data_IF_118355053249
#
_entry.id   IF_118355053249
#
_cell.length_a   1.000
_cell.length_b   1.000
_cell.length_c   1.000
_cell.angle_alpha   90.00
_cell.angle_beta   90.00
_cell.angle_gamma   90.00
#
_symmetry.space_group_name_H-M   'P 1'
#
loop_
_entity.id
_entity.type
_entity.pdbx_description
1 polymer ?
#
# COMPACT_ATOMS: atom_id res chain seq x y z
N UNK A 1 23.98 -21.37 13.76
CA UNK A 1 22.25 -20.86 13.59
C UNK A 1 21.40 -21.50 13.45
N UNK A 2 20.87 -22.05 14.56
CA UNK A 2 19.99 -23.24 14.67
C UNK A 2 18.51 -22.31 13.79
N UNK A 3 18.06 -23.20 13.20
CA UNK A 3 16.63 -22.38 12.45
C UNK A 3 15.84 -23.52 12.72
N UNK A 4 15.51 -24.71 13.97
CA UNK A 4 14.44 -25.34 14.10
C UNK A 4 13.43 -24.26 15.09
N UNK A 5 14.00 -22.75 15.35
CA UNK A 5 12.72 -21.77 16.11
C UNK A 5 11.59 -21.61 15.12
N UNK A 6 11.82 -21.58 13.62
CA UNK A 6 11.23 -21.27 12.98
C UNK A 6 10.35 -22.30 11.96
N UNK A 7 9.83 -23.41 12.98
CA UNK A 7 8.65 -24.50 12.80
C UNK A 7 7.45 -23.86 12.85
N UNK A 8 7.16 -24.49 11.37
CA UNK A 8 5.62 -24.38 10.98
C UNK A 8 5.28 -22.90 11.57
N UNK A 9 5.35 -21.97 10.87
CA UNK A 9 4.40 -20.66 11.15
C UNK A 9 2.87 -21.05 10.42
N UNK A 10 1.96 -21.32 10.76
CA UNK A 10 0.79 -21.13 10.38
C UNK A 10 0.51 -19.90 10.00
N UNK A 11 0.70 -18.86 8.88
CA UNK A 11 -0.03 -18.06 8.47
C UNK A 11 -1.62 -17.63 8.44
N UNK A 12 -2.48 -16.99 8.71
CA UNK A 12 -3.90 -17.44 8.60
C UNK A 12 -4.49 -17.07 7.34
N UNK A 13 -4.82 -17.64 6.41
CA UNK A 13 -5.27 -17.40 4.91
C UNK A 13 -6.09 -16.16 4.66
N UNK A 14 -5.04 -15.03 4.68
CA UNK A 14 -5.52 -13.88 4.56
C UNK A 14 -5.94 -13.71 2.87
N UNK A 15 -7.25 -13.44 2.56
CA UNK A 15 -7.77 -13.44 0.96
C UNK A 15 -7.14 -11.97 0.69
N UNK A 16 -6.51 -11.79 -0.58
CA UNK A 16 -6.09 -10.79 -1.12
C UNK A 16 -7.24 -9.59 -1.61
N UNK A 17 -7.51 -8.49 -1.15
CA UNK A 17 -9.05 -7.31 -1.96
C UNK A 17 -9.02 -7.80 -3.19
N UNK A 18 -10.18 -7.86 -3.61
CA UNK A 18 -10.69 -8.37 -5.18
C UNK A 18 -10.65 -6.69 -5.77
N UNK A 19 -9.94 -5.74 -5.33
CA UNK A 19 -9.64 -4.41 -6.12
C UNK A 19 -8.50 -4.22 -7.24
N UNK A 20 -9.07 -3.95 -8.12
CA UNK A 20 -7.61 -3.66 -9.22
C UNK A 20 -7.49 -2.43 -9.34
N UNK A 21 -6.31 -1.44 -9.55
CA UNK A 21 -5.90 -0.52 -9.22
C UNK A 21 -5.46 0.22 -10.84
N UNK A 22 -6.20 0.92 -11.66
CA UNK A 22 -5.37 1.16 -12.54
C UNK A 22 -5.28 2.42 -12.46
N UNK A 23 -3.75 3.03 -13.19
CA UNK A 23 -2.97 4.77 -12.87
C UNK A 23 -2.74 4.95 -14.60
N UNK A 24 -2.96 5.97 -14.58
CA UNK A 24 -3.22 6.75 -16.09
C UNK A 24 -2.94 8.19 -15.86
N UNK A 25 -2.17 8.67 -16.68
CA UNK A 25 -2.28 10.45 -16.56
C UNK A 25 -3.68 11.16 -16.52
N UNK A 26 -4.22 11.16 -17.47
CA UNK A 26 -5.48 11.64 -17.74
C UNK A 26 -6.32 10.12 -17.89
N UNK A 27 -7.95 10.62 -17.49
CA UNK A 27 -9.04 9.49 -18.74
C UNK A 27 -8.60 8.81 -20.48
N UNK A 28 -7.89 9.65 -20.41
CA UNK A 28 -7.71 9.88 -21.96
C UNK A 28 -6.10 8.68 -22.71
N UNK A 29 -6.59 7.43 -22.25
CA UNK A 29 -5.67 6.59 -22.47
C UNK A 29 -4.98 6.48 -24.15
N UNK A 30 -3.62 6.24 -24.07
CA UNK A 30 -3.20 6.21 -25.44
C UNK A 30 -3.77 4.73 -26.00
N UNK A 31 -4.16 5.15 -27.69
CA UNK A 31 -5.18 4.19 -28.13
C UNK A 31 -4.44 2.89 -28.37
N UNK A 32 -2.76 3.04 -28.00
CA UNK A 32 -2.19 1.57 -27.90
C UNK A 32 -2.12 0.47 -26.81
N UNK A 33 -3.05 1.04 -25.78
CA UNK A 33 -2.99 0.61 -24.49
C UNK A 33 -4.62 -0.03 -24.22
N UNK A 34 -5.67 0.32 -25.51
CA UNK A 34 -7.15 0.19 -25.44
C UNK A 34 -7.63 -1.03 -25.55
N UNK A 35 -6.52 -2.38 -26.04
CA UNK A 35 -6.45 -3.64 -26.41
C UNK A 35 -6.45 -4.29 -24.76
N UNK A 36 -5.44 -3.53 -24.11
CA UNK A 36 -4.66 -4.60 -22.62
C UNK A 36 -5.82 -4.02 -21.48
N UNK A 37 -6.21 -2.44 -21.72
CA UNK A 37 -7.22 -2.15 -20.79
C UNK A 37 -8.25 -2.99 -21.13
N UNK A 38 -9.10 -3.30 -21.92
CA UNK A 38 -10.24 -4.06 -22.07
C UNK A 38 -10.30 -5.47 -21.92
N UNK A 39 -8.95 -6.03 -22.40
CA UNK A 39 -8.46 -7.27 -21.67
C UNK A 39 -8.63 -7.33 -20.23
N UNK A 40 -8.01 -6.67 -19.36
CA UNK A 40 -7.99 -6.56 -18.03
C UNK A 40 -10.24 -6.43 -17.58
N UNK A 41 -10.72 -5.49 -18.39
CA UNK A 41 -11.68 -5.82 -17.81
C UNK A 41 -12.52 -6.70 -18.19
N UNK A 42 -12.59 -7.18 -19.33
CA UNK A 42 -13.48 -8.12 -19.49
C UNK A 42 -13.30 -9.70 -18.87
N UNK A 43 -11.50 -9.66 -18.55
CA UNK A 43 -11.67 -10.94 -17.57
C UNK A 43 -11.84 -11.16 -16.91
N UNK A 44 -12.04 -10.14 -15.83
CA UNK A 44 -12.42 -9.27 -14.72
C UNK A 44 -13.74 -9.10 -13.97
N UNK A 45 -14.53 -8.99 -14.89
CA UNK A 45 -16.08 -8.27 -14.87
C UNK A 45 -16.13 -9.50 -14.16
N UNK A 46 -17.45 -8.89 -13.15
CA UNK A 46 -18.60 -9.38 -11.79
C UNK A 46 -17.71 -9.86 -10.82
N UNK A 47 -15.94 -9.99 -10.83
CA UNK A 47 -15.42 -10.36 -9.82
C UNK A 47 -14.63 -9.52 -8.95
N UNK A 48 -14.00 -8.53 -9.54
CA UNK A 48 -12.99 -7.55 -9.47
C UNK A 48 -13.97 -6.09 -9.31
N UNK A 49 -14.09 -5.13 -8.14
CA UNK A 49 -13.55 -4.14 -8.07
C UNK A 49 -12.65 -3.49 -9.18
N UNK A 50 -12.97 -2.42 -9.84
CA UNK A 50 -12.22 -1.94 -11.03
C UNK A 50 -12.02 -0.05 -10.42
N UNK A 51 -11.07 0.25 -10.22
CA UNK A 51 -10.50 1.50 -10.08
C UNK A 51 -9.81 2.33 -10.61
N UNK A 52 -9.81 2.59 -11.47
CA UNK A 52 -9.17 4.44 -12.45
C UNK A 52 -8.61 4.98 -11.63
N UNK A 53 -7.30 5.46 -12.17
CA UNK A 53 -6.66 6.97 -11.31
C UNK A 53 -6.22 7.49 -12.54
N UNK A 54 -6.23 8.67 -12.44
CA UNK A 54 -5.91 9.74 -13.11
C UNK A 54 -4.93 10.70 -12.06
N UNK A 55 -4.02 11.53 -12.93
CA UNK A 55 -3.08 12.05 -11.86
C UNK A 55 -3.59 13.57 -10.67
N UNK A 56 -4.95 13.98 -10.96
CA UNK A 56 -5.76 14.68 -10.43
C UNK A 56 -6.55 13.48 -9.76
N UNK A 57 -7.15 12.58 -9.83
CA UNK A 57 -7.79 11.51 -8.66
C UNK A 57 -6.11 11.48 -7.69
N UNK A 58 -4.97 10.90 -8.09
CA UNK A 58 -4.23 10.48 -6.85
C UNK A 58 -3.90 12.08 -6.28
N UNK A 59 -3.54 13.25 -6.94
CA UNK A 59 -3.33 14.31 -5.93
C UNK A 59 -4.36 14.19 -5.13
N UNK A 60 -5.60 14.34 -5.41
CA UNK A 60 -7.16 14.65 -4.57
C UNK A 60 -6.80 13.23 -3.25
N UNK A 61 -6.56 12.23 -3.88
CA UNK A 61 -6.96 11.05 -2.96
C UNK A 61 -5.86 11.31 -1.45
N UNK A 62 -4.38 11.64 -2.25
CA UNK A 62 -3.65 11.41 -1.01
C UNK A 62 -3.41 13.04 -0.40
N UNK A 63 -3.84 13.86 -0.72
CA UNK A 63 -4.07 15.33 -0.03
C UNK A 63 -5.05 15.14 1.15
N UNK A 64 -6.20 13.87 0.77
CA UNK A 64 -7.35 13.68 1.87
C UNK A 64 -6.47 12.72 2.95
N UNK A 65 -6.08 11.86 2.09
CA UNK A 65 -5.61 10.45 3.13
C UNK A 65 -4.34 10.60 4.24
N UNK A 66 -3.53 11.56 3.19
CA UNK A 66 -2.05 11.83 3.80
C UNK A 66 -2.10 13.48 3.69
N UNK A 67 -2.39 13.80 4.31
CA UNK A 67 -1.77 15.51 3.77
C UNK A 67 -1.06 16.06 4.32
N UNK A 68 0.16 14.95 5.84
CA UNK A 68 1.28 15.80 6.06
C UNK A 68 2.55 15.03 4.43
N UNK A 69 2.24 14.18 4.37
CA UNK A 69 3.07 13.70 3.39
C UNK A 69 2.99 13.97 1.86
N UNK A 70 1.67 14.34 1.88
CA UNK A 70 1.27 15.38 0.63
C UNK A 70 2.09 16.69 0.36
N UNK A 71 2.24 17.32 1.33
CA UNK A 71 2.18 18.73 1.21
C UNK A 71 4.07 18.42 1.43
N UNK A 72 4.29 17.54 2.50
CA UNK A 72 5.96 17.43 2.24
C UNK A 72 7.21 16.90 1.33
N UNK A 73 6.55 15.90 0.74
CA UNK A 73 7.01 14.85 -0.43
C UNK A 73 6.35 14.87 -1.55
N UNK A 74 5.34 14.52 -1.36
CA UNK A 74 4.43 13.90 -2.51
C UNK A 74 4.08 15.32 -3.73
N UNK A 75 3.50 15.75 -3.32
CA UNK A 75 3.94 16.70 -4.56
C UNK A 75 5.36 17.25 -5.26
N UNK A 76 6.36 17.25 -4.20
CA UNK A 76 7.64 17.57 -4.86
C UNK A 76 8.64 16.79 -5.34
N UNK A 77 8.00 15.75 -5.49
CA UNK A 77 8.91 14.31 -6.72
C UNK A 77 8.93 14.78 -8.02
N UNK A 78 10.19 14.83 -8.07
CA UNK A 78 10.36 15.31 -9.52
C UNK A 78 9.91 14.51 -10.85
N UNK A 79 9.59 13.11 -10.51
CA UNK A 79 9.13 12.69 -11.46
C UNK A 79 7.57 11.68 -11.22
N UNK A 80 6.44 11.70 -11.67
CA UNK A 80 5.26 11.12 -11.83
C UNK A 80 5.52 9.66 -11.48
N UNK A 81 6.21 8.67 -11.81
CA UNK A 81 6.29 7.84 -11.64
C UNK A 81 6.61 7.78 -10.17
N UNK A 82 7.37 8.51 -9.35
CA UNK A 82 7.73 8.11 -7.92
C UNK A 82 6.01 9.04 -7.28
N UNK A 83 5.35 9.14 -7.87
CA UNK A 83 3.95 9.68 -7.16
C UNK A 83 3.38 8.71 -7.32
N UNK A 84 3.25 8.04 -9.07
CA UNK A 84 2.32 6.66 -8.81
C UNK A 84 3.06 5.75 -8.40
N UNK A 85 3.85 5.45 -7.80
CA UNK A 85 4.47 4.33 -7.13
C UNK A 85 4.62 4.25 -5.27
N UNK A 86 4.62 5.83 -4.85
CA UNK A 86 3.70 6.25 -3.78
C UNK A 86 2.36 5.94 -3.54
N UNK A 87 1.43 6.63 -4.42
CA UNK A 87 0.65 6.08 -4.85
C UNK A 87 0.09 5.06 -4.21
N UNK A 88 0.38 3.72 -5.36
CA UNK A 88 0.31 2.60 -5.08
C UNK A 88 0.00 1.79 -3.44
N UNK A 89 1.48 2.60 -2.69
CA UNK A 89 1.36 2.44 -1.43
C UNK A 89 -0.22 2.34 -0.60
N UNK A 90 -0.11 3.43 -0.96
CA UNK A 90 -1.25 4.26 0.24
C UNK A 90 -2.64 3.84 -0.34
N UNK A 91 -2.69 3.74 -1.63
CA UNK A 91 -4.20 3.11 -1.82
C UNK A 91 -4.65 1.65 -1.78
N UNK A 92 -3.39 0.86 -1.71
CA UNK A 92 -3.09 -0.53 -1.15
C UNK A 92 -3.65 -0.62 0.46
N UNK A 93 -3.63 0.26 0.83
CA UNK A 93 -2.93 0.64 2.42
C UNK A 93 -4.45 0.94 2.94
N UNK A 94 -5.47 2.06 1.96
CA UNK A 94 -6.54 2.65 2.36
C UNK A 94 -7.54 1.27 2.33
N UNK A 95 -7.31 0.44 1.03
CA UNK A 95 -8.36 -1.03 0.99
C UNK A 95 -8.42 -1.94 1.78
N UNK A 96 -6.89 -1.98 2.41
CA UNK A 96 -6.83 -3.58 3.49
C UNK A 96 -7.53 -2.49 4.82
N UNK A 97 -7.01 -1.28 5.08
CA UNK A 97 -7.79 -0.86 6.44
C UNK A 97 -9.69 -0.64 5.74
N UNK A 98 -9.81 -0.59 4.88
CA UNK A 98 -11.43 -0.74 4.64
C UNK A 98 -12.06 -2.11 5.21
N UNK A 99 -11.22 -3.21 4.75
CA UNK A 99 -11.59 -4.32 4.98
C UNK A 99 -11.63 -4.86 6.23
N UNK A 100 -10.29 -4.67 6.69
CA UNK A 100 -9.70 -4.48 8.33
C UNK A 100 -10.88 -4.02 9.53
N UNK A 101 -11.40 -2.43 9.04
CA UNK A 101 -12.72 -2.06 9.99
C UNK A 101 -13.56 -2.98 9.51
N UNK A 102 -14.08 -3.23 8.60
CA UNK A 102 -15.27 -4.14 8.49
C UNK A 102 -15.26 -5.46 9.29
N UNK A 103 -14.11 -6.35 9.46
CA UNK A 103 -13.83 -7.63 10.03
C UNK A 103 -14.33 -6.83 11.18
N UNK A 104 -14.01 -7.29 12.50
CA UNK A 104 -13.95 -7.37 14.17
C UNK A 104 -12.50 -8.08 14.12
N UNK A 105 -11.20 -7.41 14.10
CA UNK A 105 -9.86 -7.81 14.20
C UNK A 105 -9.17 -7.20 15.02
N UNK A 106 -8.91 -8.27 16.30
CA UNK A 106 -8.08 -8.27 17.51
C UNK A 106 -6.41 -8.63 17.01
N UNK A 107 -6.55 -8.05 16.15
CA UNK A 107 -4.58 -8.42 15.81
C UNK A 107 -3.93 -6.98 15.27
N UNK A 108 -4.25 -6.23 15.76
CA UNK A 108 -3.01 -4.75 16.03
C UNK A 108 -1.92 -5.19 16.78
N UNK A 109 -0.88 -6.37 16.47
CA UNK A 109 0.54 -6.63 16.85
C UNK A 109 0.28 -6.99 18.47
N UNK A 110 -0.02 -8.36 18.94
CA UNK A 110 0.81 -8.40 19.91
C UNK A 110 2.14 -9.00 20.39
N UNK A 111 3.52 -8.36 20.39
CA UNK A 111 4.39 -8.50 20.21
C UNK A 111 5.68 -8.66 18.90
N UNK A 112 5.81 -7.15 18.87
CA UNK A 112 7.36 -7.32 17.59
C UNK A 112 8.19 -6.82 19.75
N UNK A 113 9.56 -7.68 19.33
CA UNK A 113 10.28 -6.76 20.45
C UNK A 113 10.55 -5.61 19.52
N UNK A 114 10.44 -4.50 20.33
CA UNK A 114 11.01 -3.02 20.07
C UNK A 114 12.91 -3.24 20.07
N UNK A 115 13.22 -3.35 18.86
CA UNK A 115 14.99 -2.77 19.36
C UNK A 115 15.58 -2.20 20.24
N UNK A 116 16.44 -3.16 20.62
CA UNK A 116 16.69 -2.59 22.13
C UNK A 116 17.49 -1.52 22.51
N UNK A 117 17.21 -0.78 22.94
CA UNK A 117 17.85 0.75 23.05
C UNK A 117 19.54 0.67 23.17
N UNK A 118 20.36 1.18 22.42
CA UNK A 118 21.68 1.24 23.22
C UNK A 118 22.06 0.85 24.46
N UNK A 119 22.54 0.34 25.19
CA UNK A 119 22.30 0.37 26.29
C UNK A 119 23.87 1.27 26.75
N UNK A 120 23.37 2.23 27.52
CA UNK A 120 24.27 3.50 27.92
C UNK A 120 25.57 2.95 28.68
N UNK A 121 26.52 2.69 28.14
CA UNK A 121 28.13 2.64 28.90
C UNK A 121 27.74 3.56 30.27
N UNK A 122 28.27 3.04 30.85
CA UNK A 122 28.49 3.61 32.26
C UNK A 122 29.72 3.66 32.13
N UNK A 123 30.36 4.57 31.82
CA UNK A 123 32.48 4.94 31.98
C UNK A 123 31.55 5.59 33.57
N UNK A 124 32.83 4.51 34.67
CA UNK A 124 33.17 4.97 35.91
C UNK A 124 34.56 5.44 35.45
N UNK A 125 34.79 6.22 35.48
CA UNK A 125 36.34 6.86 35.65
C UNK A 125 36.96 6.29 37.69
N UNK A 126 37.51 5.54 37.68
CA UNK A 126 38.79 5.94 38.86
C UNK A 126 40.20 6.15 38.45
#
# INVERSE_FOLDING_TARGET
MDLSQYGNVTWPQRRVPRVIHQTYRTYDIPAIWNRSVQSVMTMNTGEFQYRRWSHADMDAFVRQREPHFYWNTFVKYRYDMQRIDSFRIIASADVLASISTKAPDPLFYPHMPHPSQPQRLNLSHE
#
